data_IF_254912517772
#
_entry.id   IF_254912517772
#
_cell.length_a   1.000
_cell.length_b   1.000
_cell.length_c   1.000
_cell.angle_alpha   90.00
_cell.angle_beta   90.00
_cell.angle_gamma   90.00
#
_symmetry.space_group_name_H-M   'P 1'
#
loop_
_entity.id
_entity.type
_entity.pdbx_description
1 polymer ?
#
# COMPACT_ATOMS: atom_id res chain seq x y z
N UNK A 1 45.88 55.22 -21.45
CA UNK A 1 46.70 54.01 -20.35
C UNK A 1 45.62 52.94 -20.10
N UNK A 2 45.97 51.40 -20.00
CA UNK A 2 44.76 50.78 -20.37
C UNK A 2 44.84 49.61 -18.65
N UNK A 3 43.72 50.12 -17.98
CA UNK A 3 44.05 49.01 -16.98
C UNK A 3 43.05 47.70 -17.15
N UNK A 4 43.87 47.16 -17.46
CA UNK A 4 44.11 45.25 -17.72
C UNK A 4 42.89 44.73 -16.06
N UNK A 5 42.20 44.78 -15.91
CA UNK A 5 41.66 43.35 -14.58
C UNK A 5 42.10 42.36 -14.94
N UNK A 6 43.09 41.46 -14.05
CA UNK A 6 43.34 40.43 -13.83
C UNK A 6 42.25 39.62 -13.06
N UNK A 7 41.75 37.74 -13.55
CA UNK A 7 40.77 37.60 -12.83
C UNK A 7 41.21 37.12 -11.90
N UNK A 8 40.69 36.99 -10.95
CA UNK A 8 41.02 35.99 -9.46
C UNK A 8 41.12 34.61 -9.89
N UNK A 9 42.04 33.80 -9.02
CA UNK A 9 41.87 32.45 -9.01
C UNK A 9 40.42 31.79 -8.13
N UNK A 10 40.31 30.82 -8.87
CA UNK A 10 39.42 30.29 -8.14
C UNK A 10 39.91 29.27 -6.94
N UNK A 11 39.40 29.59 -5.93
CA UNK A 11 39.91 28.69 -4.54
C UNK A 11 38.70 27.11 -4.93
N UNK A 12 39.94 26.17 -5.26
CA UNK A 12 39.13 24.75 -4.60
C UNK A 12 39.10 24.40 -3.33
N UNK A 13 37.58 24.69 -2.98
CA UNK A 13 37.13 24.08 -1.50
C UNK A 13 37.68 22.61 -1.61
N UNK A 14 38.26 21.93 -1.20
CA UNK A 14 38.85 20.38 -0.57
C UNK A 14 37.64 20.65 0.68
N UNK A 15 36.47 20.01 0.21
CA UNK A 15 35.61 19.51 0.77
C UNK A 15 36.42 17.80 1.73
N UNK A 16 36.21 17.59 2.95
CA UNK A 16 36.69 16.14 3.49
C UNK A 16 35.92 15.39 2.89
N UNK A 17 36.41 14.01 2.35
CA UNK A 17 35.69 12.85 2.11
C UNK A 17 35.26 12.53 3.42
N UNK A 18 34.14 13.31 4.15
CA UNK A 18 33.47 12.64 5.20
C UNK A 18 33.44 10.86 4.84
N UNK A 19 34.37 9.64 5.32
CA UNK A 19 33.68 8.69 5.69
C UNK A 19 32.23 8.58 6.14
N UNK A 20 31.57 7.79 4.69
CA UNK A 20 30.29 7.91 5.67
C UNK A 20 30.49 6.26 6.07
N UNK A 21 30.01 6.06 7.16
CA UNK A 21 30.41 5.33 8.31
C UNK A 21 29.48 4.05 8.15
N UNK A 22 30.39 3.20 8.01
CA UNK A 22 30.15 1.37 7.57
C UNK A 22 29.19 0.80 8.44
N UNK A 23 28.81 1.40 10.00
CA UNK A 23 27.98 1.29 10.91
C UNK A 23 26.55 1.79 10.21
N UNK A 24 26.14 2.91 9.66
CA UNK A 24 24.88 3.31 9.07
C UNK A 24 24.24 2.60 7.73
N UNK A 25 25.23 1.71 7.11
CA UNK A 25 24.95 0.64 6.02
C UNK A 25 24.53 -0.57 6.59
N UNK A 26 25.33 -0.74 7.59
CA UNK A 26 25.00 -1.91 8.70
C UNK A 26 24.10 -2.07 9.11
N UNK A 27 23.00 -1.07 10.05
CA UNK A 27 21.63 -0.64 10.08
C UNK A 27 20.58 -0.48 9.25
N UNK A 28 20.97 0.22 8.41
CA UNK A 28 20.03 0.05 7.32
C UNK A 28 19.71 -1.10 6.05
N UNK A 29 20.56 -2.29 6.68
CA UNK A 29 20.66 -3.87 5.93
C UNK A 29 19.59 -4.61 6.31
N UNK A 30 19.40 -4.25 8.28
CA UNK A 30 18.73 -5.21 9.01
C UNK A 30 17.08 -4.79 8.30
N UNK A 31 16.48 -3.64 8.80
CA UNK A 31 15.04 -3.55 8.79
C UNK A 31 14.49 -4.08 7.61
N UNK A 32 14.82 -4.43 6.63
CA UNK A 32 14.03 -4.88 5.73
C UNK A 32 13.53 -6.35 5.39
N UNK A 33 14.54 -7.07 6.02
CA UNK A 33 14.29 -8.37 6.27
C UNK A 33 13.55 -8.80 7.37
N UNK A 34 13.87 -7.63 8.54
CA UNK A 34 13.20 -7.94 9.52
C UNK A 34 11.55 -7.94 9.58
N UNK A 35 11.32 -6.81 8.68
CA UNK A 35 9.99 -6.61 8.31
C UNK A 35 8.98 -7.89 7.73
N UNK A 36 9.36 -8.39 6.77
CA UNK A 36 8.51 -9.73 6.31
C UNK A 36 8.90 -10.89 7.25
N UNK A 37 10.14 -10.75 8.17
CA UNK A 37 9.96 -11.72 9.00
C UNK A 37 8.95 -11.58 10.17
N UNK A 38 8.88 -10.14 10.12
CA UNK A 38 7.58 -10.32 11.50
C UNK A 38 6.28 -10.87 10.67
N UNK A 39 5.68 -10.94 9.78
CA UNK A 39 4.64 -11.27 9.49
C UNK A 39 4.62 -12.28 8.61
N UNK A 40 5.95 -13.19 8.47
CA UNK A 40 6.14 -14.40 7.81
C UNK A 40 6.54 -15.24 8.97
N UNK A 41 5.18 -15.70 9.46
CA UNK A 41 4.56 -16.66 11.13
C UNK A 41 4.22 -18.25 10.83
N UNK A 42 4.45 -18.51 11.72
CA UNK A 42 4.14 -20.35 11.46
C UNK A 42 2.31 -20.26 12.12
N UNK A 43 1.42 -20.25 11.07
CA UNK A 43 0.08 -20.32 11.40
C UNK A 43 -0.48 -20.82 12.34
N UNK A 44 -1.07 -20.56 13.41
CA UNK A 44 -1.82 -20.81 14.42
C UNK A 44 -3.03 -21.56 13.73
N UNK A 45 -3.32 -22.72 14.37
CA UNK A 45 -4.61 -23.85 14.28
C UNK A 45 -5.63 -22.90 13.52
N UNK A 46 -5.93 -22.19 14.50
CA UNK A 46 -7.56 -21.44 14.00
C UNK A 46 -7.25 -20.24 12.63
N UNK A 47 -6.02 -20.13 12.53
CA UNK A 47 -5.54 -18.90 11.23
C UNK A 47 -5.57 -20.55 10.16
N UNK A 48 -5.47 -21.17 10.31
CA UNK A 48 -5.90 -22.44 8.81
C UNK A 48 -7.01 -22.49 8.62
N UNK A 49 -7.68 -22.54 9.24
CA UNK A 49 -9.46 -22.89 8.94
C UNK A 49 -9.37 -21.29 8.33
N UNK A 50 -9.26 -20.30 9.44
CA UNK A 50 -9.85 -19.07 8.73
C UNK A 50 -9.67 -18.74 7.43
N UNK A 51 -8.31 -18.70 6.94
CA UNK A 51 -7.93 -18.88 5.56
C UNK A 51 -7.83 -19.53 4.65
N UNK A 52 -8.36 -20.78 5.27
CA UNK A 52 -8.98 -21.94 3.78
C UNK A 52 -9.43 -21.56 2.58
N UNK A 53 -10.64 -20.43 2.73
CA UNK A 53 -11.91 -19.96 1.89
C UNK A 53 -11.68 -18.88 1.38
N UNK A 54 -9.77 -18.16 1.38
CA UNK A 54 -9.69 -17.06 1.48
C UNK A 54 -9.17 -17.20 0.01
N UNK A 55 -9.54 -16.42 -0.92
CA UNK A 55 -9.23 -15.58 -2.63
C UNK A 55 -7.53 -15.94 -2.39
N UNK A 56 -7.30 -16.70 -3.28
CA UNK A 56 -5.62 -16.82 -3.67
C UNK A 56 -5.13 -16.80 -4.92
N UNK A 57 -4.01 -15.58 -5.37
CA UNK A 57 -3.49 -15.40 -6.82
C UNK A 57 -1.80 -16.09 -6.14
N UNK A 58 -1.46 -16.46 -7.46
CA UNK A 58 -0.01 -17.09 -7.18
C UNK A 58 0.18 -17.48 -6.67
N UNK A 59 1.28 -18.09 -5.98
CA UNK A 59 1.80 -18.99 -5.03
C UNK A 59 2.42 -18.50 -3.72
N UNK A 60 1.07 -17.62 -2.71
CA UNK A 60 1.31 -17.27 -1.53
C UNK A 60 1.15 -18.23 -0.85
N UNK A 61 2.43 -18.24 -0.25
CA UNK A 61 1.87 -19.15 1.50
C UNK A 61 1.50 -19.00 2.53
N UNK A 62 0.74 -19.45 3.28
CA UNK A 62 -0.07 -19.42 4.74
C UNK A 62 0.47 -18.13 5.43
N UNK A 63 2.32 -18.90 5.52
CA UNK A 63 3.23 -18.30 6.52
C UNK A 63 3.61 -16.92 5.88
N UNK A 64 3.08 -16.16 4.91
CA UNK A 64 4.04 -15.16 4.49
C UNK A 64 2.53 -14.00 4.62
N UNK A 65 1.41 -14.26 5.83
CA UNK A 65 0.23 -13.34 5.83
C UNK A 65 -0.15 -13.89 6.74
N UNK A 66 0.49 -14.88 7.49
CA UNK A 66 0.18 -15.53 9.17
C UNK A 66 -0.03 -13.80 10.02
N UNK A 67 1.23 -13.35 10.14
CA UNK A 67 1.40 -12.49 11.13
C UNK A 67 0.67 -11.41 11.17
N UNK A 68 0.13 -10.98 9.66
CA UNK A 68 -0.35 -9.99 9.15
C UNK A 68 -1.83 -9.69 10.16
N UNK A 69 -2.34 -10.39 11.10
CA UNK A 69 -3.35 -10.07 12.09
C UNK A 69 -2.87 -9.66 12.95
N UNK A 70 -1.38 -9.53 13.81
CA UNK A 70 -1.38 -8.54 14.26
C UNK A 70 -1.03 -7.32 14.22
N UNK A 71 -1.07 -6.87 13.34
CA UNK A 71 -1.12 -5.48 12.54
C UNK A 71 -2.67 -4.93 12.17
N UNK A 72 -3.51 -5.97 11.86
CA UNK A 72 -4.65 -5.36 11.93
C UNK A 72 -5.82 -4.97 12.68
N UNK A 73 -6.95 -4.34 12.28
CA UNK A 73 -7.48 -3.84 13.66
C UNK A 73 -8.39 -5.33 13.58
N UNK A 74 -8.66 -5.04 14.96
CA UNK A 74 -9.85 -6.19 15.80
C UNK A 74 -11.46 -6.30 14.37
N UNK A 75 -11.80 -5.51 13.88
CA UNK A 75 -12.62 -5.51 12.96
C UNK A 75 -12.11 -5.69 11.62
N UNK A 76 -10.93 -5.85 11.28
CA UNK A 76 -10.11 -5.86 10.26
C UNK A 76 -10.03 -7.56 9.64
N UNK A 77 -10.68 -7.80 8.14
CA UNK A 77 -10.57 -9.26 7.56
C UNK A 77 -9.81 -9.07 6.44
N UNK A 78 -9.31 -10.46 6.29
CA UNK A 78 -8.78 -10.47 4.84
C UNK A 78 -9.23 -10.90 3.98
N UNK A 79 -9.71 -10.43 2.79
CA UNK A 79 -10.53 -10.87 1.78
C UNK A 79 -10.30 -11.41 0.70
N UNK A 80 -8.68 -11.13 0.51
CA UNK A 80 -7.50 -11.73 -0.75
C UNK A 80 -6.11 -11.45 -0.49
N UNK A 81 -5.52 -12.47 -0.87
CA UNK A 81 -4.16 -12.13 -1.33
C UNK A 81 -3.43 -13.23 -2.31
N UNK A 82 -2.72 -11.91 -2.72
CA UNK A 82 -2.19 -12.46 -3.70
C UNK A 82 -0.33 -11.82 -4.20
N UNK A 83 0.08 -12.72 -4.67
CA UNK A 83 1.38 -12.77 -4.86
C UNK A 83 2.18 -12.76 -6.38
N UNK A 84 3.20 -11.94 -6.52
CA UNK A 84 3.83 -11.95 -8.01
C UNK A 84 5.26 -12.14 -7.39
N UNK A 85 5.55 -12.77 -8.47
CA UNK A 85 7.62 -13.26 -8.04
C UNK A 85 8.05 -11.74 -9.48
N UNK A 86 8.72 -11.02 -8.64
CA UNK A 86 9.27 -9.84 -10.10
C UNK A 86 10.56 -10.28 -9.81
N UNK A 87 11.79 -10.11 -9.52
CA UNK A 87 13.09 -11.13 -10.22
C UNK A 87 13.50 -11.85 -9.15
N UNK A 88 13.93 -13.28 -9.49
CA UNK A 88 14.48 -13.96 -8.53
C UNK A 88 13.70 -14.27 -7.50
N UNK A 89 14.65 -13.82 -6.14
CA UNK A 89 13.68 -14.24 -5.23
C UNK A 89 13.03 -12.94 -4.69
N UNK A 90 12.87 -12.18 -5.52
CA UNK A 90 11.98 -10.92 -4.88
C UNK A 90 10.63 -11.40 -5.00
N UNK A 91 9.52 -11.03 -3.94
CA UNK A 91 8.40 -11.10 -4.25
C UNK A 91 7.39 -9.87 -3.64
N UNK A 92 6.54 -9.70 -4.21
CA UNK A 92 5.50 -8.63 -4.09
C UNK A 92 4.06 -9.49 -3.22
N UNK A 93 3.84 -9.18 -1.86
CA UNK A 93 2.31 -9.73 -1.53
C UNK A 93 1.57 -9.05 -1.68
N UNK A 94 0.39 -8.87 -2.13
CA UNK A 94 -0.90 -7.65 -1.93
C UNK A 94 -1.75 -8.75 -1.48
N UNK A 95 -2.39 -8.04 -0.03
CA UNK A 95 -3.70 -8.55 1.01
C UNK A 95 -4.54 -7.08 0.44
N UNK A 96 -5.53 -7.63 0.26
CA UNK A 96 -7.07 -7.06 0.48
C UNK A 96 -7.57 -6.81 1.57
N UNK A 97 -7.99 -6.08 2.59
CA UNK A 97 -9.03 -6.26 3.68
C UNK A 97 -10.42 -5.85 3.52
N UNK A 98 -10.99 -5.69 3.89
CA UNK A 98 -12.43 -5.12 3.80
C UNK A 98 -12.34 -3.00 4.76
N UNK A 99 -11.09 -2.92 4.82
CA UNK A 99 -10.45 -1.69 5.11
C UNK A 99 -9.48 -0.77 4.01
N UNK A 100 -8.14 -1.71 3.47
CA UNK A 100 -6.92 -1.31 2.69
C UNK A 100 -6.75 -1.89 2.10
N UNK A 101 -5.91 -1.85 1.22
CA UNK A 101 -4.59 -2.61 0.39
C UNK A 101 -3.33 -2.44 1.09
N UNK A 102 -2.99 -3.86 1.31
CA UNK A 102 -1.35 -3.49 2.03
C UNK A 102 -0.69 -4.35 0.93
N UNK A 103 0.59 -4.01 0.93
CA UNK A 103 1.80 -4.25 -0.37
C UNK A 103 2.75 -4.47 0.42
N UNK A 104 3.33 -5.86 0.12
CA UNK A 104 4.77 -6.10 1.19
C UNK A 104 5.62 -6.46 -0.03
N UNK A 105 6.97 -5.94 -0.42
CA UNK A 105 7.69 -5.98 -1.30
C UNK A 105 8.92 -6.49 -0.80
N UNK A 106 9.53 -7.70 -1.04
CA UNK A 106 10.60 -8.35 -0.70
C UNK A 106 11.63 -8.11 -1.32
N UNK A 107 12.33 -6.74 -2.70
CA UNK A 107 13.19 -6.88 -2.85
C UNK A 107 14.27 -6.52 -2.70
N UNK A 108 15.23 -7.21 -2.88
CA UNK A 108 16.46 -7.32 -2.13
C UNK A 108 17.72 -6.21 -3.05
N UNK A 109 16.93 -6.51 -4.30
CA UNK A 109 18.16 -5.55 -5.05
C UNK A 109 18.15 -3.51 -4.89
N UNK A 110 19.30 -3.00 -4.08
CA UNK A 110 19.19 -1.87 -3.81
C UNK A 110 19.29 -1.00 -4.78
N UNK A 111 19.36 -1.30 -6.33
CA UNK A 111 19.77 -0.95 -7.26
C UNK A 111 18.78 0.21 -7.89
N UNK A 112 18.85 1.24 -8.09
CA UNK A 112 18.09 2.61 -7.95
C UNK A 112 16.22 2.74 -7.77
N UNK A 113 16.62 3.37 -6.44
CA UNK A 113 15.18 4.37 -5.99
C UNK A 113 13.79 3.80 -6.01
N UNK A 114 13.18 3.80 -4.90
CA UNK A 114 12.15 3.95 -4.32
C UNK A 114 10.86 3.26 -4.57
N UNK A 115 11.43 1.77 -3.94
CA UNK A 115 9.96 0.94 -4.37
C UNK A 115 9.63 0.59 -2.51
N UNK A 116 8.82 1.00 -1.93
CA UNK A 116 8.69 1.34 -0.27
C UNK A 116 8.45 -0.56 0.16
N UNK A 117 9.19 -0.73 0.95
CA UNK A 117 9.04 -2.19 1.36
C UNK A 117 7.62 -2.17 2.44
N UNK A 118 6.87 -1.76 2.52
CA UNK A 118 5.65 -1.77 2.72
C UNK A 118 4.80 -0.54 2.36
N UNK A 119 3.27 -0.63 1.88
CA UNK A 119 2.45 0.46 1.95
C UNK A 119 0.82 -0.05 2.19
N UNK A 120 0.33 0.72 2.64
CA UNK A 120 -1.22 0.44 3.05
C UNK A 120 -1.86 2.23 2.64
N UNK A 121 -2.94 1.39 1.41
CA UNK A 121 -3.70 2.32 1.13
C UNK A 121 -4.90 1.81 1.40
N UNK A 122 -5.61 2.95 2.37
CA UNK A 122 -7.00 2.28 2.77
C UNK A 122 -8.04 2.77 1.48
N UNK A 123 -9.32 2.10 1.45
CA UNK A 123 -9.65 2.24 0.30
C UNK A 123 -10.43 3.09 0.22
N UNK A 124 -10.84 4.05 0.87
CA UNK A 124 -11.11 5.58 1.01
C UNK A 124 -10.66 6.29 0.23
N UNK A 125 -9.25 6.01 -0.02
CA UNK A 125 -8.42 7.18 -0.79
C UNK A 125 -8.18 6.61 -2.23
N UNK A 126 -8.59 5.47 -2.36
CA UNK A 126 -8.27 4.87 -4.26
C UNK A 126 -9.37 5.86 -4.93
N UNK A 127 -9.19 6.51 -5.79
CA UNK A 127 -10.11 7.33 -6.75
C UNK A 127 -10.22 6.41 -7.87
N UNK A 128 -8.96 5.57 -8.52
CA UNK A 128 -8.71 4.82 -9.80
C UNK A 128 -8.33 4.10 -10.06
N UNK A 129 -8.32 2.71 -10.40
CA UNK A 129 -7.95 1.79 -10.80
C UNK A 129 -7.37 1.02 -11.85
N UNK A 130 -6.53 1.24 -12.96
CA UNK A 130 -6.51 0.65 -14.09
C UNK A 130 -4.89 -0.54 -13.80
N UNK A 131 -5.51 -1.31 -15.03
CA UNK A 131 -5.28 -2.54 -15.38
C UNK A 131 -4.12 -3.12 -16.27
N UNK A 132 -3.12 -3.23 -16.85
CA UNK A 132 -2.54 -3.23 -17.97
C UNK A 132 -2.03 -4.50 -18.33
N UNK A 133 -2.91 -5.46 -18.87
CA UNK A 133 -2.61 -6.92 -19.07
C UNK A 133 -1.13 -6.76 -19.58
N UNK A 134 0.19 -7.50 -19.33
CA UNK A 134 1.13 -8.22 -20.16
C UNK A 134 1.38 -9.44 -20.30
N UNK A 135 2.19 -9.92 -20.89
CA UNK A 135 2.85 -11.16 -20.86
C UNK A 135 3.72 -11.75 -19.52
N UNK A 136 3.39 -12.36 -18.65
CA UNK A 136 3.90 -12.64 -17.64
C UNK A 136 4.04 -12.18 -16.32
N UNK A 137 3.22 -10.86 -16.41
CA UNK A 137 2.18 -10.40 -15.31
C UNK A 137 1.59 -9.15 -15.29
N UNK A 138 0.88 -8.25 -14.95
CA UNK A 138 -0.13 -7.44 -15.10
C UNK A 138 0.02 -6.24 -14.43
N UNK A 139 -0.03 -5.14 -14.53
CA UNK A 139 0.36 -4.21 -13.87
C UNK A 139 -0.82 -3.60 -13.46
N UNK A 140 -0.83 -3.40 -12.03
CA UNK A 140 -2.11 -2.49 -11.62
C UNK A 140 -1.66 -1.17 -10.76
N UNK A 141 -2.30 -0.09 -11.51
CA UNK A 141 -2.57 1.04 -11.36
C UNK A 141 -3.22 1.35 -10.31
N UNK A 142 -3.20 2.18 -9.24
CA UNK A 142 -3.69 2.52 -7.79
C UNK A 142 -2.92 4.06 -8.02
N UNK A 143 -4.45 4.62 -8.43
CA UNK A 143 -4.24 6.44 -8.07
C UNK A 143 -4.89 6.77 -6.75
N UNK A 144 -4.13 7.08 -5.69
CA UNK A 144 -4.65 7.93 -4.81
C UNK A 144 -4.78 9.78 -5.05
N UNK A 145 -5.44 10.77 -4.26
CA UNK A 145 -5.70 12.15 -3.98
C UNK A 145 -3.85 12.42 -3.96
N UNK A 146 -2.93 11.75 -3.50
CA UNK A 146 -1.33 12.29 -3.30
C UNK A 146 -0.58 11.25 -4.42
N UNK A 147 -0.78 10.32 -5.06
CA UNK A 147 0.30 9.58 -5.79
C UNK A 147 -0.16 8.33 -6.23
N UNK A 148 0.27 8.15 -8.18
CA UNK A 148 0.07 6.98 -8.21
C UNK A 148 1.08 5.90 -8.16
N UNK A 149 0.03 4.25 -7.83
CA UNK A 149 1.07 3.50 -7.95
C UNK A 149 0.83 2.17 -7.87
N UNK A 150 2.18 1.68 -8.56
CA UNK A 150 2.36 0.43 -9.72
C UNK A 150 2.78 -0.87 -9.02
N UNK A 151 1.85 -1.27 -8.80
CA UNK A 151 1.81 -2.83 -8.31
C UNK A 151 2.11 -4.18 -9.28
N UNK A 152 2.85 -4.76 -9.32
CA UNK A 152 2.53 -6.00 -10.20
C UNK A 152 1.95 -7.10 -9.50
N UNK A 153 0.93 -7.58 -10.74
CA UNK A 153 0.23 -8.71 -10.15
C UNK A 153 0.48 -10.28 -11.22
N UNK A 154 0.30 -11.52 -10.51
CA UNK A 154 0.22 -12.67 -11.43
C UNK A 154 -0.46 -12.33 -13.08
N UNK A 155 0.02 -12.68 -14.48
CA UNK A 155 -0.70 -12.74 -15.40
C UNK A 155 -2.05 -13.08 -15.13
N UNK A 156 -3.00 -12.20 -16.19
CA UNK A 156 -4.54 -12.10 -15.93
C UNK A 156 -5.15 -11.99 -14.45
N UNK A 157 -4.86 -11.35 -13.66
CA UNK A 157 -5.02 -11.70 -12.04
C UNK A 157 -5.24 -10.00 -11.91
N UNK A 158 -4.72 -9.13 -12.61
CA UNK A 158 -4.86 -7.60 -12.36
C UNK A 158 -6.21 -7.26 -12.68
N UNK A 159 -7.06 -8.12 -13.40
CA UNK A 159 -8.41 -7.67 -13.72
C UNK A 159 -9.12 -8.26 -12.33
N UNK A 160 -8.61 -9.20 -11.89
CA UNK A 160 -9.49 -10.07 -10.77
C UNK A 160 -9.44 -8.74 -9.26
N UNK A 161 -8.16 -9.20 -8.82
CA UNK A 161 -7.65 -7.86 -7.85
C UNK A 161 -8.36 -6.86 -7.99
N UNK A 162 -8.60 -5.67 -9.26
CA UNK A 162 -8.73 -5.00 -9.21
C UNK A 162 -10.63 -4.66 -9.14
N UNK A 163 -11.10 -5.88 -9.69
CA UNK A 163 -12.99 -6.14 -9.58
C UNK A 163 -12.98 -6.10 -7.82
N UNK A 164 -12.30 -6.90 -7.04
CA UNK A 164 -12.05 -7.46 -5.94
C UNK A 164 -12.01 -5.72 -5.03
N UNK A 165 -11.05 -5.14 -5.42
CA UNK A 165 -11.01 -4.13 -4.87
C UNK A 165 -12.21 -3.09 -4.98
N UNK A 166 -12.34 -2.68 -5.83
CA UNK A 166 -13.96 -2.01 -5.92
C UNK A 166 -15.13 -2.43 -5.60
N UNK A 167 -15.53 -3.78 -5.53
CA UNK A 167 -16.06 -4.63 -4.95
C UNK A 167 -16.43 -4.40 -3.03
N UNK A 168 -15.69 -4.36 -2.59
CA UNK A 168 -15.04 -3.49 -1.16
C UNK A 168 -15.40 -2.23 -1.12
N UNK A 169 -14.93 -1.51 -1.65
CA UNK A 169 -15.14 -0.05 -2.02
C UNK A 169 -16.65 0.21 -2.27
N UNK A 170 -17.63 -0.42 -2.74
CA UNK A 170 -18.90 -0.46 -2.62
C UNK A 170 -19.36 -1.09 -1.41
N UNK A 171 -19.14 -2.03 -1.33
CA UNK A 171 -19.27 -2.34 0.09
C UNK A 171 -19.26 -1.12 1.53
N UNK A 172 -18.25 -1.14 1.55
CA UNK A 172 -17.83 0.13 2.25
C UNK A 172 -18.50 1.13 2.21
N UNK A 173 -19.11 1.98 0.70
CA UNK A 173 -19.47 3.11 0.62
C UNK A 173 -21.09 2.76 0.93
N UNK A 174 -21.37 1.45 1.11
CA UNK A 174 -23.13 0.78 1.11
C UNK A 174 -23.18 1.08 2.98
N UNK A 175 -22.01 1.09 3.51
CA UNK A 175 -22.38 0.73 4.88
C UNK A 175 -23.01 2.19 5.60
N UNK A 176 -24.59 2.05 5.85
CA UNK A 176 -25.21 3.30 6.66
C UNK A 176 -24.59 3.90 7.70
N UNK A 177 -24.10 2.76 8.64
CA UNK A 177 -23.76 3.79 9.88
C UNK A 177 -22.50 4.25 9.41
N UNK A 178 -21.30 3.57 8.67
CA UNK A 178 -20.07 4.06 7.61
C UNK A 178 -20.38 5.45 7.18
N UNK A 179 -21.29 5.59 6.48
CA UNK A 179 -21.95 6.82 5.56
C UNK A 179 -22.44 7.86 6.81
N UNK A 180 -23.44 7.50 7.89
CA UNK A 180 -23.39 8.62 8.62
C UNK A 180 -22.11 9.02 9.91
N UNK A 181 -21.13 8.16 10.06
CA UNK A 181 -19.76 8.77 10.68
C UNK A 181 -19.27 10.13 9.61
N UNK A 182 -19.28 9.45 8.22
CA UNK A 182 -18.10 10.48 7.29
C UNK A 182 -19.39 11.72 7.02
N UNK A 183 -20.64 11.44 6.91
CA UNK A 183 -21.88 12.67 7.23
C UNK A 183 -21.69 13.71 7.97
N UNK A 184 -21.34 13.04 9.30
CA UNK A 184 -21.13 13.87 10.60
C UNK A 184 -19.05 14.54 10.62
N UNK A 185 -18.61 14.04 9.81
CA UNK A 185 -17.37 14.66 10.06
C UNK A 185 -17.08 15.54 8.95
N UNK A 186 -17.96 15.31 7.94
CA UNK A 186 -18.47 16.38 6.66
C UNK A 186 -19.03 17.67 7.32
N UNK A 187 -20.13 17.80 8.29
CA UNK A 187 -20.90 18.91 8.51
C UNK A 187 -20.08 19.46 9.48
N UNK A 188 -19.03 18.76 10.62
CA UNK A 188 -17.98 19.35 11.61
C UNK A 188 -16.99 20.26 10.78
N UNK A 189 -16.57 19.41 9.87
CA UNK A 189 -15.43 20.34 8.66
C UNK A 189 -16.23 21.55 8.15
N UNK A 190 -17.80 22.16 7.88
CA UNK A 190 -18.44 23.09 7.75
C UNK A 190 -18.31 22.87 5.74
N UNK A 191 -18.28 21.37 5.71
CA UNK A 191 -18.65 21.12 3.90
C UNK A 191 -19.50 21.27 3.45
N UNK A 192 -20.97 20.72 4.55
CA UNK A 192 -21.95 20.96 4.31
C UNK A 192 -23.28 21.69 5.53
N UNK A 193 -23.63 22.08 4.74
CA UNK A 193 -25.14 22.91 5.41
C UNK A 193 -26.38 21.95 6.65
N UNK A 194 -26.55 22.45 7.90
CA UNK A 194 -27.41 21.76 8.92
C UNK A 194 -28.38 20.74 7.90
N UNK A 195 -29.52 21.55 6.71
CA UNK A 195 -30.16 21.25 5.88
C UNK A 195 -29.79 19.93 5.64
N UNK A 196 -28.70 19.64 4.49
CA UNK A 196 -28.15 18.68 3.71
C UNK A 196 -27.88 17.75 4.96
N UNK A 197 -27.11 17.54 5.65
CA UNK A 197 -27.29 17.08 6.64
C UNK A 197 -28.17 16.24 7.17
N UNK A 198 -29.34 16.89 7.16
CA UNK A 198 -30.19 15.95 8.37
C UNK A 198 -31.11 15.25 7.08
N UNK A 199 -31.35 16.04 5.55
CA UNK A 199 -31.74 15.41 4.43
C UNK A 199 -30.94 14.02 4.37
N UNK A 200 -29.63 13.85 4.01
CA UNK A 200 -28.58 12.97 3.81
C UNK A 200 -28.44 11.99 5.05
N UNK A 201 -28.53 12.35 6.60
CA UNK A 201 -29.03 11.64 7.40
C UNK A 201 -30.33 10.61 7.97
N UNK A 202 -31.69 11.71 7.76
CA UNK A 202 -32.53 11.08 7.15
C UNK A 202 -32.91 9.26 6.33
N UNK A 203 -32.47 10.06 5.02
CA UNK A 203 -31.94 8.92 4.10
C UNK A 203 -31.21 7.67 4.21
N UNK A 204 -30.22 7.29 5.23
CA UNK A 204 -29.21 6.36 5.51
C UNK A 204 -30.05 5.63 6.91
N UNK A 205 -30.69 6.27 7.62
CA UNK A 205 -31.27 6.11 8.49
C UNK A 205 -32.68 4.92 8.53
N UNK A 206 -33.07 5.35 7.17
CA UNK A 206 -34.04 4.36 6.52
C UNK A 206 -33.46 2.77 6.14
N UNK A 207 -32.33 3.01 5.77
CA UNK A 207 -31.04 1.77 5.29
C UNK A 207 -31.20 0.78 6.10
N UNK A 208 -31.10 1.41 7.67
CA UNK A 208 -31.02 0.66 8.52
C UNK A 208 -31.90 -0.33 8.94
#
# INVERSE_FOLDING_TARGET
MNNIIEPEASRNLDFPSIGINYYLQELMFNWGDQFLTDIEKKPEEGQKEEFKDLEKFGESKLEEYSGLKERMGPEEEIKMVSSAKLKKKDKSLICLTNKRVLIFNTDKSKLLGKRKQFEDIKLDQIQDIRVEERKGFDKLLIASQSEEKQIMTPEGKGVKISGLIRKQQDLESRDPAEQLEKLGSEKEKGNITEEEYQDKKEKLMDEI
#
